data_IF_173761663773
#
_entry.id   IF_173761663773
#
_cell.length_a   1.000
_cell.length_b   1.000
_cell.length_c   1.000
_cell.angle_alpha   90.00
_cell.angle_beta   90.00
_cell.angle_gamma   90.00
#
_symmetry.space_group_name_H-M   'P 1'
#
loop_
_entity.id
_entity.type
_entity.pdbx_description
1 polymer ?
#
# COMPACT_ATOMS: atom_id res chain seq x y z
N UNK A 1 28.09 -48.22 42.66
CA UNK A 1 29.15 -47.53 41.75
C UNK A 1 28.58 -47.68 40.41
N UNK A 2 28.43 -48.64 39.85
CA UNK A 2 28.33 -49.18 38.39
C UNK A 2 26.77 -49.29 37.61
N UNK A 3 26.17 -49.43 38.47
CA UNK A 3 24.62 -49.57 37.98
C UNK A 3 24.31 -47.88 37.69
N UNK A 4 24.55 -47.49 38.51
CA UNK A 4 23.41 -45.28 38.59
C UNK A 4 24.17 -45.09 36.84
N UNK A 5 25.69 -45.32 36.56
CA UNK A 5 26.45 -44.91 35.44
C UNK A 5 25.87 -45.61 34.40
N UNK A 6 25.12 -46.99 34.48
CA UNK A 6 24.92 -47.86 33.45
C UNK A 6 22.97 -46.95 32.69
N UNK A 7 22.43 -46.84 34.19
CA UNK A 7 20.85 -46.18 33.89
C UNK A 7 21.16 -44.94 33.20
N UNK A 8 22.06 -43.78 33.88
CA UNK A 8 22.77 -42.36 33.03
C UNK A 8 22.90 -42.65 31.93
N UNK A 9 23.47 -43.60 31.60
CA UNK A 9 23.79 -43.73 30.02
C UNK A 9 22.99 -44.20 28.47
N UNK A 10 21.80 -45.12 29.79
CA UNK A 10 20.53 -45.56 28.82
C UNK A 10 19.64 -43.75 28.98
N UNK A 11 19.63 -43.18 29.94
CA UNK A 11 18.88 -42.07 29.62
C UNK A 11 19.41 -41.31 28.87
N UNK A 12 20.79 -41.21 29.37
CA UNK A 12 21.27 -39.88 27.92
C UNK A 12 20.87 -40.48 26.66
N UNK A 13 21.20 -41.56 26.04
CA UNK A 13 21.05 -42.67 24.89
C UNK A 13 19.39 -42.28 24.40
N UNK A 14 18.44 -42.80 25.17
CA UNK A 14 16.82 -42.21 24.94
C UNK A 14 16.75 -40.99 25.23
N UNK A 15 17.06 -39.83 25.17
CA UNK A 15 17.39 -38.10 25.22
C UNK A 15 17.14 -37.91 23.60
N UNK A 16 18.60 -38.77 23.00
CA UNK A 16 18.95 -38.50 21.74
C UNK A 16 18.31 -38.90 20.72
N UNK A 17 17.21 -39.77 21.36
CA UNK A 17 16.63 -40.70 19.97
C UNK A 17 14.58 -40.10 20.24
N UNK A 18 14.69 -38.97 20.93
CA UNK A 18 13.67 -37.77 21.12
C UNK A 18 14.18 -37.13 19.84
N UNK A 19 14.17 -37.19 18.81
CA UNK A 19 13.41 -36.30 18.05
C UNK A 19 12.50 -35.73 17.86
N UNK A 20 11.95 -34.21 18.37
CA UNK A 20 10.82 -33.52 18.29
C UNK A 20 10.14 -34.09 16.78
N UNK A 21 8.83 -34.55 16.16
CA UNK A 21 8.27 -34.44 15.47
C UNK A 21 8.56 -33.19 14.62
N UNK A 22 8.99 -33.52 13.34
CA UNK A 22 9.74 -31.87 12.67
C UNK A 22 8.16 -31.02 12.09
N UNK A 23 7.82 -30.47 12.55
CA UNK A 23 6.51 -29.25 13.06
C UNK A 23 6.33 -28.78 11.85
N UNK A 24 5.74 -28.06 11.67
CA UNK A 24 5.82 -27.18 10.30
C UNK A 24 6.72 -26.01 10.75
N UNK A 25 7.55 -26.33 9.32
CA UNK A 25 8.31 -25.75 9.46
C UNK A 25 8.13 -24.03 8.20
N UNK A 26 8.18 -22.95 8.59
CA UNK A 26 8.26 -21.83 8.08
C UNK A 26 9.03 -21.80 7.03
N UNK A 27 8.92 -21.45 5.89
CA UNK A 27 10.07 -21.41 4.75
C UNK A 27 10.84 -19.85 5.12
N UNK A 28 12.57 -20.17 5.34
CA UNK A 28 13.38 -18.64 5.43
C UNK A 28 13.66 -18.82 3.88
N UNK A 29 14.27 -17.47 3.63
CA UNK A 29 15.12 -16.72 2.80
C UNK A 29 16.19 -17.66 2.38
N UNK A 30 16.78 -18.63 1.36
CA UNK A 30 17.47 -19.86 1.61
C UNK A 30 18.36 -19.28 0.64
N UNK A 31 18.88 -17.86 0.52
CA UNK A 31 20.27 -17.00 0.09
C UNK A 31 20.95 -17.74 -1.49
N UNK A 32 19.77 -18.10 -1.99
CA UNK A 32 19.83 -18.21 -3.36
C UNK A 32 19.52 -16.61 -4.57
N UNK A 33 20.24 -16.59 -5.23
CA UNK A 33 19.88 -16.09 -6.55
C UNK A 33 18.84 -16.35 -7.61
N UNK A 34 17.84 -15.87 -7.69
CA UNK A 34 16.91 -15.46 -8.86
C UNK A 34 16.35 -14.94 -9.31
N UNK A 35 17.05 -13.04 -9.04
CA UNK A 35 16.62 -12.33 -9.51
C UNK A 35 17.90 -11.94 -10.55
N UNK A 36 17.12 -11.52 -11.89
CA UNK A 36 18.21 -11.00 -12.97
C UNK A 36 18.28 -9.52 -13.33
N UNK A 37 19.61 -9.03 -13.43
CA UNK A 37 19.70 -8.03 -14.13
C UNK A 37 19.27 -8.24 -15.26
N UNK A 38 18.49 -7.11 -16.03
CA UNK A 38 17.50 -7.20 -17.44
C UNK A 38 18.40 -6.40 -17.81
N UNK A 39 18.91 -6.77 -19.53
CA UNK A 39 19.55 -5.58 -20.67
C UNK A 39 18.94 -6.29 -21.48
N UNK A 40 19.67 -5.02 -22.52
CA UNK A 40 19.60 -5.36 -24.20
C UNK A 40 19.63 -6.64 -24.46
N UNK A 41 20.08 -7.80 -23.96
CA UNK A 41 21.25 -9.02 -24.61
C UNK A 41 19.60 -10.23 -23.95
N UNK A 42 19.45 -10.03 -22.77
CA UNK A 42 19.04 -11.31 -21.87
C UNK A 42 17.36 -11.00 -21.94
N UNK A 43 16.65 -9.49 -22.32
CA UNK A 43 15.06 -9.55 -21.88
C UNK A 43 14.04 -10.38 -22.93
N UNK A 44 14.33 -10.19 -24.02
CA UNK A 44 13.21 -11.37 -24.71
C UNK A 44 13.60 -12.85 -24.28
N UNK A 45 15.02 -13.51 -24.01
CA UNK A 45 14.83 -14.82 -23.39
C UNK A 45 14.17 -14.51 -21.98
N UNK A 46 14.27 -13.79 -21.02
CA UNK A 46 13.21 -13.60 -19.83
C UNK A 46 12.01 -13.52 -19.95
N UNK A 47 11.40 -12.65 -21.04
CA UNK A 47 10.09 -12.50 -21.36
C UNK A 47 9.37 -14.02 -22.10
N UNK A 48 10.37 -14.72 -23.40
CA UNK A 48 9.62 -15.68 -23.37
C UNK A 48 10.08 -16.95 -22.56
N UNK A 49 10.74 -17.48 -21.37
CA UNK A 49 11.13 -18.29 -20.44
C UNK A 49 9.63 -18.39 -19.61
N UNK A 50 9.38 -17.23 -18.78
CA UNK A 50 8.78 -17.04 -17.80
C UNK A 50 7.07 -16.85 -18.29
N UNK A 51 5.95 -17.52 -17.34
CA UNK A 51 4.39 -16.70 -18.00
C UNK A 51 4.36 -15.45 -17.60
N UNK A 52 4.89 -15.13 -16.28
CA UNK A 52 4.81 -13.52 -15.74
C UNK A 52 6.22 -13.51 -15.99
N UNK A 53 6.83 -11.94 -15.45
CA UNK A 53 7.89 -11.16 -15.78
C UNK A 53 7.76 -9.88 -14.71
N UNK A 54 8.46 -10.20 -13.63
CA UNK A 54 8.08 -8.82 -12.71
C UNK A 54 9.78 -8.11 -13.04
N UNK A 55 9.11 -7.00 -13.19
CA UNK A 55 10.67 -6.16 -13.32
C UNK A 55 10.81 -4.86 -12.65
N UNK A 56 11.75 -4.72 -11.62
CA UNK A 56 11.76 -3.34 -10.65
C UNK A 56 12.33 -2.18 -11.71
N UNK A 57 11.77 -1.25 -11.59
CA UNK A 57 12.56 -0.01 -12.56
C UNK A 57 13.17 0.55 -11.34
N UNK A 58 14.49 0.63 -11.62
CA UNK A 58 15.34 1.32 -10.36
C UNK A 58 16.20 2.54 -10.43
N UNK A 59 16.41 3.73 -9.67
CA UNK A 59 16.88 4.41 -9.71
C UNK A 59 18.65 3.87 -9.34
N UNK A 60 19.65 4.67 -10.18
CA UNK A 60 21.12 3.76 -10.58
C UNK A 60 21.57 4.47 -9.18
N UNK A 61 22.18 3.23 -8.14
CA UNK A 61 22.84 3.49 -7.28
C UNK A 61 23.98 3.84 -7.34
N UNK A 62 24.43 5.53 -6.44
CA UNK A 62 25.76 6.19 -6.70
C UNK A 62 26.67 5.62 -6.20
N UNK A 63 27.83 5.67 -6.96
CA UNK A 63 29.41 5.25 -6.72
C UNK A 63 29.79 5.81 -5.00
N UNK A 64 29.77 4.63 -3.93
CA UNK A 64 30.38 5.35 -2.50
C UNK A 64 28.94 5.82 -1.38
N UNK A 65 27.77 6.13 -2.67
CA UNK A 65 26.25 6.20 -1.17
C UNK A 65 26.28 4.77 -0.74
N UNK A 66 26.47 4.70 0.20
CA UNK A 66 25.90 3.32 1.11
C UNK A 66 24.38 3.33 1.46
N UNK A 67 23.80 4.72 1.65
CA UNK A 67 22.47 4.56 2.13
C UNK A 67 21.46 4.58 0.39
N UNK A 68 22.02 4.59 -0.45
CA UNK A 68 21.13 4.46 -1.37
C UNK A 68 22.08 3.05 -1.81
N UNK A 69 22.79 2.29 -2.01
CA UNK A 69 23.25 0.99 -1.77
C UNK A 69 21.93 0.16 -0.90
N UNK A 70 21.85 0.53 0.45
CA UNK A 70 21.04 -0.35 1.75
C UNK A 70 19.69 -0.39 1.15
N UNK A 71 19.31 0.78 0.32
CA UNK A 71 17.56 0.93 -0.12
C UNK A 71 17.30 0.18 -1.02
N UNK A 72 18.39 0.07 -2.00
CA UNK A 72 18.47 -1.24 -3.08
C UNK A 72 18.53 -2.62 -2.60
N UNK A 73 19.34 -2.65 -1.87
CA UNK A 73 20.10 -4.05 -1.56
C UNK A 73 18.43 -4.58 -0.72
N UNK A 74 17.42 -3.20 0.16
CA UNK A 74 16.58 -4.02 0.63
C UNK A 74 15.24 -4.29 -0.38
N UNK A 75 15.29 -3.72 -1.37
CA UNK A 75 14.31 -3.94 -2.55
C UNK A 75 14.72 -5.43 -3.16
N UNK A 76 15.95 -5.49 -4.00
CA UNK A 76 16.73 -6.52 -4.50
C UNK A 76 16.12 -7.57 -3.28
N UNK A 77 16.17 -7.79 -1.99
CA UNK A 77 15.60 -9.08 -1.26
C UNK A 77 14.19 -9.36 -1.30
N UNK A 78 13.47 -8.26 -1.40
CA UNK A 78 12.33 -8.26 -1.42
C UNK A 78 11.78 -9.21 -2.58
N UNK A 79 12.37 -8.87 -3.52
CA UNK A 79 12.30 -9.61 -5.01
C UNK A 79 12.66 -11.12 -5.13
N UNK A 80 14.05 -11.07 -4.11
CA UNK A 80 14.25 -12.75 -3.60
C UNK A 80 13.54 -13.52 -3.21
N UNK A 81 12.73 -12.70 -2.12
CA UNK A 81 11.45 -13.57 -1.32
C UNK A 81 10.38 -13.89 -2.13
N UNK A 82 10.02 -12.90 -2.52
CA UNK A 82 9.29 -13.31 -3.77
C UNK A 82 9.45 -14.46 -4.79
N UNK A 83 10.60 -14.20 -5.48
CA UNK A 83 11.13 -14.87 -6.20
C UNK A 83 11.30 -16.64 -5.87
N UNK A 84 11.52 -16.88 -4.42
CA UNK A 84 11.51 -17.89 -3.88
C UNK A 84 10.35 -18.72 -3.67
N UNK A 85 9.21 -17.95 -3.27
CA UNK A 85 7.72 -18.44 -3.10
C UNK A 85 7.33 -18.69 -4.40
N UNK A 86 7.21 -17.73 -5.32
CA UNK A 86 6.67 -17.76 -6.54
C UNK A 86 7.09 -18.74 -7.52
N UNK A 87 8.34 -19.36 -7.21
CA UNK A 87 9.82 -20.32 -8.35
C UNK A 87 8.22 -21.36 -8.94
N UNK A 88 7.78 -21.98 -8.07
CA UNK A 88 7.04 -22.81 -8.78
C UNK A 88 5.56 -22.76 -9.51
N UNK A 89 4.83 -21.22 -9.37
CA UNK A 89 4.12 -20.60 -10.32
C UNK A 89 4.89 -19.83 -12.31
N UNK A 90 6.09 -20.53 -12.04
CA UNK A 90 6.52 -19.88 -13.57
C UNK A 90 6.74 -18.35 -13.66
N UNK A 91 6.78 -17.48 -12.40
CA UNK A 91 7.15 -15.93 -12.25
C UNK A 91 8.93 -15.61 -12.47
N UNK A 92 9.04 -14.69 -13.16
CA UNK A 92 10.38 -14.59 -13.14
C UNK A 92 10.53 -12.79 -12.33
N UNK A 93 11.56 -12.48 -12.20
CA UNK A 93 11.94 -11.59 -11.49
C UNK A 93 13.32 -10.95 -12.07
N UNK A 94 13.49 -9.74 -12.10
CA UNK A 94 14.00 -8.83 -13.04
C UNK A 94 14.50 -7.54 -12.30
N UNK A 95 15.85 -6.93 -12.66
CA UNK A 95 16.08 -5.53 -12.25
C UNK A 95 16.42 -4.84 -13.66
N UNK A 96 15.84 -3.18 -13.55
CA UNK A 96 16.11 -2.69 -15.05
C UNK A 96 16.76 -1.26 -14.36
N UNK A 97 17.64 -1.38 -14.41
CA UNK A 97 19.06 0.26 -13.95
C UNK A 97 18.53 1.41 -15.19
N UNK A 98 17.99 2.57 -13.86
CA UNK A 98 17.44 3.57 -14.76
C UNK A 98 18.34 4.43 -15.79
N UNK A 99 19.42 4.11 -15.88
CA UNK A 99 20.63 5.18 -16.44
C UNK A 99 21.64 4.03 -17.12
N UNK A 100 21.89 2.39 -16.65
CA UNK A 100 22.31 1.76 -17.41
C UNK A 100 21.70 0.95 -18.74
N UNK A 101 20.04 1.35 -18.38
CA UNK A 101 19.51 0.47 -19.37
C UNK A 101 18.28 1.14 -20.02
N UNK A 102 18.75 2.47 -19.80
CA UNK A 102 17.60 3.40 -20.72
C UNK A 102 17.56 2.85 -21.65
N UNK A 103 17.67 2.63 -23.19
CA UNK A 103 17.25 2.01 -24.29
C UNK A 103 16.31 0.94 -23.54
N UNK A 104 16.61 -0.09 -23.10
CA UNK A 104 15.94 -1.25 -22.55
C UNK A 104 14.44 -0.31 -22.33
N UNK A 105 14.10 0.18 -20.59
CA UNK A 105 13.25 0.72 -20.16
C UNK A 105 12.22 1.67 -21.27
N UNK A 106 13.17 2.28 -22.35
CA UNK A 106 12.00 2.98 -22.87
C UNK A 106 11.76 1.94 -23.83
N UNK A 107 12.04 1.28 -24.56
CA UNK A 107 11.44 -0.14 -25.53
C UNK A 107 10.38 -0.88 -24.60
N UNK A 108 10.20 -0.95 -23.23
CA UNK A 108 9.69 -1.78 -22.41
C UNK A 108 8.65 -0.48 -21.80
N UNK A 109 8.61 0.79 -22.20
CA UNK A 109 7.50 1.66 -21.33
C UNK A 109 7.94 1.73 -20.39
N UNK A 110 8.81 1.45 -19.69
CA UNK A 110 9.23 1.53 -18.04
C UNK A 110 9.36 3.25 -17.75
N UNK A 111 8.60 3.59 -17.08
CA UNK A 111 8.73 5.19 -16.81
C UNK A 111 8.44 5.81 -15.71
N UNK A 112 8.47 4.87 -14.57
CA UNK A 112 8.40 5.65 -12.68
C UNK A 112 9.48 4.74 -11.93
N UNK A 113 10.28 5.74 -11.86
CA UNK A 113 11.41 4.71 -10.93
C UNK A 113 11.11 4.46 -9.87
N UNK A 114 11.04 2.93 -9.30
CA UNK A 114 10.44 2.61 -7.88
C UNK A 114 9.40 1.76 -8.12
N UNK A 115 9.01 1.71 -9.31
CA UNK A 115 7.64 0.83 -9.70
C UNK A 115 8.28 -0.36 -10.17
N UNK A 116 7.46 -1.92 -9.89
CA UNK A 116 7.65 -2.60 -10.43
C UNK A 116 6.77 -3.27 -11.85
N UNK A 117 7.36 -3.35 -12.42
CA UNK A 117 6.78 -3.48 -14.09
C UNK A 117 6.28 -5.17 -14.38
N UNK A 118 5.25 -5.40 -14.65
CA UNK A 118 4.33 -7.25 -14.68
C UNK A 118 4.20 -7.19 -15.79
N UNK A 119 4.70 -7.93 -16.75
CA UNK A 119 4.29 -8.51 -17.80
C UNK A 119 3.88 -9.84 -18.07
N UNK A 120 2.18 -9.80 -18.28
CA UNK A 120 1.79 -11.33 -18.37
C UNK A 120 1.36 -11.15 -19.73
N UNK A 121 1.71 -12.11 -20.93
CA UNK A 121 1.09 -12.19 -22.21
C UNK A 121 1.70 -10.90 -22.89
N UNK A 122 0.32 -10.17 -23.35
CA UNK A 122 0.58 -9.18 -23.89
C UNK A 122 0.60 -7.51 -23.41
N UNK A 123 -0.34 -7.96 -22.43
CA UNK A 123 -0.25 -7.17 -21.00
C UNK A 123 0.63 -6.46 -20.15
N UNK A 124 0.83 -5.34 -19.78
CA UNK A 124 1.92 -4.74 -19.14
C UNK A 124 1.43 -3.89 -17.57
N UNK A 125 1.64 -4.55 -16.29
CA UNK A 125 0.70 -3.96 -15.41
C UNK A 125 1.54 -3.35 -14.53
N UNK A 126 1.35 -2.39 -14.38
CA UNK A 126 2.12 -1.12 -13.26
C UNK A 126 1.51 -1.60 -11.64
N UNK A 127 2.94 -2.02 -10.96
CA UNK A 127 2.51 -2.29 -9.70
C UNK A 127 3.07 -1.08 -9.55
N UNK A 128 2.31 -0.35 -8.17
CA UNK A 128 2.21 0.73 -7.62
C UNK A 128 1.81 0.83 -6.09
N UNK A 129 1.93 -0.30 -5.32
CA UNK A 129 1.64 -0.75 -4.51
C UNK A 129 2.98 -0.65 -3.02
N UNK A 130 2.59 -1.32 -1.74
CA UNK A 130 3.93 -1.63 -0.60
C UNK A 130 5.01 -2.07 -1.53
N UNK A 131 6.23 -2.16 -1.55
CA UNK A 131 7.50 -2.79 -1.68
C UNK A 131 7.28 -3.53 -0.48
N UNK A 132 6.80 -4.86 -0.17
CA UNK A 132 7.39 -5.74 0.57
C UNK A 132 6.52 -7.17 0.32
N UNK A 133 7.14 -8.46 0.53
CA UNK A 133 7.10 -10.10 -0.43
C UNK A 133 5.73 -10.23 0.12
N UNK A 134 5.49 -10.39 1.22
CA UNK A 134 4.08 -10.51 1.44
C UNK A 134 2.71 -9.90 0.73
N UNK A 135 3.05 -8.38 0.25
CA UNK A 135 1.87 -7.64 -0.56
C UNK A 135 2.23 -8.05 -1.61
N UNK A 136 3.46 -8.25 -2.39
CA UNK A 136 3.82 -8.09 -3.93
C UNK A 136 3.76 -9.66 -4.00
N UNK A 137 3.32 -10.87 -3.41
CA UNK A 137 3.45 -12.31 -3.76
C UNK A 137 1.67 -11.91 -3.84
N UNK A 138 0.87 -11.66 -2.92
CA UNK A 138 -0.72 -12.15 -2.96
C UNK A 138 -0.95 -11.01 -4.22
N UNK A 139 -0.40 -9.74 -4.48
CA UNK A 139 -1.22 -9.39 -5.79
C UNK A 139 -0.53 -9.88 -7.41
N UNK A 140 0.62 -11.05 -7.10
CA UNK A 140 1.08 -11.45 -8.22
C UNK A 140 0.52 -12.97 -8.52
N UNK A 141 -0.34 -13.22 -7.30
CA UNK A 141 -1.48 -14.03 -6.96
C UNK A 141 -2.44 -14.25 -7.81
N UNK A 142 -2.85 -12.71 -7.37
CA UNK A 142 -3.80 -12.33 -8.29
C UNK A 142 -4.13 -12.26 -10.07
N UNK A 143 -2.70 -11.48 -9.95
CA UNK A 143 -2.17 -11.39 -11.24
C UNK A 143 -2.66 -13.17 -11.93
N UNK A 144 -2.29 -13.92 -11.28
CA UNK A 144 -1.86 -15.25 -12.16
C UNK A 144 -3.37 -15.30 -12.65
N UNK A 145 -4.28 -15.44 -11.82
CA UNK A 145 -5.71 -16.01 -11.65
C UNK A 145 -6.42 -15.50 -13.39
N UNK A 146 -7.52 -15.91 -13.76
CA UNK A 146 -8.19 -15.23 -15.15
C UNK A 146 -8.85 -14.16 -14.61
N UNK A 147 -9.27 -12.63 -15.35
CA UNK A 147 -9.20 -11.79 -15.69
C UNK A 147 -10.87 -11.15 -14.98
N UNK A 148 -11.73 -12.62 -15.36
CA UNK A 148 -13.14 -12.71 -14.95
C UNK A 148 -13.62 -13.51 -14.55
N UNK A 149 -14.25 -13.63 -13.39
CA UNK A 149 -14.49 -14.55 -11.90
C UNK A 149 -16.47 -14.53 -12.74
N UNK A 150 -16.66 -16.24 -12.70
CA UNK A 150 -17.70 -17.02 -13.56
C UNK A 150 -18.51 -17.04 -11.87
N UNK A 151 -19.80 -16.41 -11.74
CA UNK A 151 -21.02 -16.79 -10.85
C UNK A 151 -22.10 -17.39 -11.76
N UNK A 152 -21.80 -18.77 -11.22
CA UNK A 152 -22.53 -19.96 -11.41
C UNK A 152 -24.16 -19.78 -10.87
N UNK A 153 -23.81 -19.75 -8.99
CA UNK A 153 -24.58 -19.93 -8.02
C UNK A 153 -25.23 -18.62 -7.14
N UNK A 154 -26.29 -18.93 -6.60
CA UNK A 154 -27.17 -18.30 -5.78
C UNK A 154 -26.33 -17.91 -4.61
N UNK A 155 -24.64 -18.84 -4.12
CA UNK A 155 -24.01 -19.22 -3.29
C UNK A 155 -23.04 -18.27 -3.17
N UNK A 156 -22.45 -18.25 -4.52
CA UNK A 156 -21.45 -17.22 -5.19
C UNK A 156 -21.76 -15.54 -5.21
N UNK A 157 -23.14 -15.47 -5.89
CA UNK A 157 -23.69 -14.13 -5.88
C UNK A 157 -23.50 -13.54 -4.06
N UNK A 158 -23.44 -13.95 -3.08
CA UNK A 158 -23.51 -13.67 -1.65
C UNK A 158 -22.03 -13.21 -1.55
N UNK A 159 -21.23 -13.98 -1.88
CA UNK A 159 -19.24 -13.51 -2.03
C UNK A 159 -19.41 -12.21 -2.60
N UNK A 160 -19.96 -12.02 -4.10
CA UNK A 160 -20.05 -10.83 -4.78
C UNK A 160 -20.80 -10.11 -3.93
N UNK A 161 -21.41 -9.66 -3.60
CA UNK A 161 -22.57 -8.75 -2.75
C UNK A 161 -21.75 -8.34 -2.04
N UNK A 162 -20.88 -9.12 -1.06
CA UNK A 162 -19.90 -8.51 0.20
C UNK A 162 -18.81 -8.08 -0.36
N UNK A 163 -18.27 -7.96 -1.47
CA UNK A 163 -16.91 -7.50 -1.88
C UNK A 163 -17.43 -5.76 -2.00
N UNK A 164 -17.08 -4.66 -1.09
CA UNK A 164 -17.81 -3.81 -1.27
C UNK A 164 -16.45 -2.86 -0.81
N UNK A 165 -15.25 -2.88 -1.16
CA UNK A 165 -14.44 -2.10 -0.94
C UNK A 165 -13.64 -1.78 -2.38
N UNK A 166 -13.82 -2.60 -3.06
CA UNK A 166 -13.30 -2.05 -4.77
C UNK A 166 -14.12 -2.14 -5.54
N UNK A 167 -13.99 -1.40 -6.71
CA UNK A 167 -14.66 -1.69 -7.77
C UNK A 167 -14.89 -2.65 -8.47
N UNK A 168 -16.12 -3.21 -8.69
CA UNK A 168 -16.43 -4.42 -8.93
C UNK A 168 -18.04 -3.75 -10.54
N UNK A 169 -17.39 -5.13 -12.06
CA UNK A 169 -18.02 -5.30 -13.02
C UNK A 169 -19.25 -6.67 -12.76
N UNK A 170 -20.19 -6.08 -13.12
CA UNK A 170 -20.93 -7.65 -13.49
C UNK A 170 -21.68 -7.81 -14.63
N UNK A 171 -21.34 -8.91 -15.85
CA UNK A 171 -22.25 -8.98 -16.85
C UNK A 171 -23.16 -10.30 -16.71
N UNK A 172 -24.19 -10.28 -17.12
CA UNK A 172 -24.70 -11.60 -17.93
C UNK A 172 -24.94 -11.62 -19.64
N UNK A 173 -23.88 -12.45 -19.51
CA UNK A 173 -24.25 -13.35 -20.72
C UNK A 173 -24.81 -14.63 -21.70
N UNK A 174 -24.01 -14.89 -22.91
CA UNK A 174 -24.92 -16.43 -23.28
C UNK A 174 -24.26 -17.30 -22.97
N UNK A 175 -23.13 -17.12 -23.26
CA UNK A 175 -21.99 -18.06 -22.75
C UNK A 175 -20.27 -17.53 -23.27
N UNK A 176 -19.68 -18.40 -22.50
CA UNK A 176 -18.02 -18.21 -22.72
C UNK A 176 -17.67 -17.37 -24.10
N UNK A 177 -18.22 -18.13 -25.17
CA UNK A 177 -17.94 -18.24 -26.65
C UNK A 177 -18.68 -16.54 -27.21
N UNK A 178 -19.15 -16.44 -26.18
CA UNK A 178 -20.36 -15.07 -26.96
C UNK A 178 -19.54 -13.86 -27.43
N UNK A 179 -19.74 -13.28 -28.45
CA UNK A 179 -18.77 -12.14 -29.02
C UNK A 179 -18.66 -11.04 -27.55
N UNK A 180 -20.29 -10.53 -27.04
CA UNK A 180 -20.29 -9.54 -26.14
C UNK A 180 -19.33 -9.94 -24.66
N UNK A 181 -19.33 -11.21 -24.25
CA UNK A 181 -18.77 -11.76 -23.08
C UNK A 181 -16.92 -11.48 -23.44
N UNK A 182 -16.65 -11.94 -24.84
CA UNK A 182 -14.98 -11.99 -25.13
C UNK A 182 -14.58 -10.37 -25.25
N UNK A 183 -15.58 -9.08 -25.17
CA UNK A 183 -15.34 -7.73 -25.24
C UNK A 183 -15.19 -7.11 -23.79
N UNK A 184 -16.02 -8.09 -22.80
CA UNK A 184 -16.45 -8.21 -21.77
C UNK A 184 -14.78 -8.63 -21.08
N UNK A 185 -13.97 -9.81 -21.31
CA UNK A 185 -13.00 -10.26 -20.96
C UNK A 185 -12.11 -9.30 -21.44
N UNK A 186 -11.73 -9.18 -22.24
CA UNK A 186 -10.79 -8.12 -23.28
C UNK A 186 -10.61 -6.72 -22.55
N UNK A 187 -11.86 -6.50 -22.09
CA UNK A 187 -11.58 -5.29 -21.01
C UNK A 187 -11.44 -5.20 -19.96
N UNK A 188 -11.75 -6.77 -19.40
CA UNK A 188 -11.24 -7.00 -17.84
C UNK A 188 -9.75 -6.59 -17.88
N UNK A 189 -8.99 -7.53 -18.67
CA UNK A 189 -7.52 -7.59 -18.80
C UNK A 189 -6.81 -6.08 -18.74
N UNK A 190 -7.04 -4.83 -19.13
CA UNK A 190 -6.96 -3.49 -18.63
C UNK A 190 -6.94 -3.51 -17.66
N UNK A 191 -7.69 -4.21 -16.41
CA UNK A 191 -8.03 -3.31 -14.78
C UNK A 191 -7.20 -4.38 -14.43
N UNK A 192 -6.77 -5.66 -14.71
CA UNK A 192 -6.46 -6.93 -13.99
C UNK A 192 -5.23 -6.41 -12.97
N UNK A 193 -5.18 -6.69 -11.62
CA UNK A 193 -6.34 -7.32 -10.78
C UNK A 193 -6.85 -6.33 -10.04
N UNK A 194 -6.86 -4.83 -10.04
CA UNK A 194 -7.59 -3.69 -9.22
C UNK A 194 -8.27 -4.06 -9.41
N UNK A 195 -9.58 -4.28 -10.54
CA UNK A 195 -10.80 -3.84 -10.45
C UNK A 195 -11.34 -5.87 -10.92
N UNK A 196 -12.38 -5.48 -9.82
CA UNK A 196 -12.40 -6.98 -10.29
C UNK A 196 -13.90 -7.35 -10.85
N UNK A 197 -13.67 -8.27 -12.17
CA UNK A 197 -14.59 -8.22 -13.03
C UNK A 197 -15.31 -9.87 -12.75
N UNK A 198 -17.17 -9.72 -12.96
CA UNK A 198 -17.82 -10.74 -13.12
C UNK A 198 -18.26 -11.13 -14.27
N UNK A 199 -19.16 -12.67 -14.32
CA UNK A 199 -19.73 -12.65 -15.60
C UNK A 199 -20.57 -13.26 -14.58
N UNK A 200 -22.03 -14.00 -15.25
CA UNK A 200 -22.65 -15.22 -15.37
C UNK A 200 -23.11 -15.81 -16.68
N UNK A 201 -23.40 -16.63 -17.02
CA UNK A 201 -24.59 -17.16 -17.81
C UNK A 201 -25.70 -17.89 -17.43
N UNK A 202 -26.06 -17.77 -16.03
CA UNK A 202 -26.94 -18.64 -15.65
C UNK A 202 -27.86 -17.66 -15.20
N UNK A 203 -29.26 -17.73 -16.32
CA UNK A 203 -30.29 -16.59 -16.15
C UNK A 203 -31.14 -16.94 -14.36
N UNK A 204 -30.53 -17.55 -13.04
CA UNK A 204 -31.20 -17.77 -12.13
C UNK A 204 -30.13 -16.47 -11.20
N UNK A 205 -29.04 -16.79 -11.90
CA UNK A 205 -28.12 -15.60 -11.01
C UNK A 205 -28.57 -14.30 -11.32
N UNK A 206 -28.48 -14.16 -12.85
CA UNK A 206 -28.54 -12.77 -13.86
C UNK A 206 -29.80 -12.54 -13.19
N UNK A 207 -31.25 -13.00 -13.04
CA UNK A 207 -32.61 -12.62 -12.45
C UNK A 207 -32.49 -12.58 -10.70
N UNK A 208 -31.43 -12.76 -9.95
CA UNK A 208 -30.85 -12.18 -8.10
C UNK A 208 -30.56 -10.69 -8.46
N UNK A 209 -29.28 -10.53 -9.43
CA UNK A 209 -28.86 -9.49 -10.14
C UNK A 209 -29.40 -8.30 -10.49
N UNK A 210 -31.15 -8.91 -11.16
CA UNK A 210 -31.57 -7.62 -12.09
C UNK A 210 -31.74 -7.67 -13.85
N UNK A 211 -29.55 -8.07 -14.12
CA UNK A 211 -28.75 -8.10 -14.94
C UNK A 211 -30.39 -8.67 -16.18
N UNK A 212 -30.33 -8.04 -17.38
CA UNK A 212 -31.04 -8.56 -18.64
C UNK A 212 -29.77 -8.93 -19.52
N UNK A 213 -29.40 -9.46 -20.57
CA UNK A 213 -28.97 -10.50 -21.50
C UNK A 213 -27.95 -9.05 -22.32
N UNK A 214 -26.66 -9.18 -22.02
CA UNK A 214 -25.66 -8.53 -22.48
C UNK A 214 -25.75 -6.97 -21.41
N UNK A 215 -26.09 -7.11 -20.68
CA UNK A 215 -26.42 -5.90 -19.60
C UNK A 215 -25.09 -6.10 -18.54
N UNK A 216 -23.99 -5.19 -18.45
CA UNK A 216 -23.11 -4.72 -17.20
C UNK A 216 -23.28 -3.66 -16.50
N UNK A 217 -23.47 -4.14 -15.25
CA UNK A 217 -23.92 -3.24 -14.05
C UNK A 217 -22.35 -2.95 -13.29
N UNK A 218 -22.00 -2.10 -12.96
CA UNK A 218 -20.58 -1.32 -12.69
C UNK A 218 -21.43 -0.94 -10.86
N UNK A 219 -20.25 -1.28 -9.97
CA UNK A 219 -20.87 -0.82 -8.57
C UNK A 219 -19.44 -0.32 -8.18
N UNK A 220 -19.96 0.75 -7.67
CA UNK A 220 -18.71 1.86 -7.21
C UNK A 220 -18.47 1.32 -5.67
N UNK A 221 -17.43 1.15 -4.98
CA UNK A 221 -16.92 1.27 -3.60
C UNK A 221 -18.08 1.59 -2.62
N UNK A 222 -18.49 0.73 -1.54
CA UNK A 222 -19.11 1.18 -0.58
C UNK A 222 -20.58 1.73 -1.22
N UNK A 223 -21.02 1.92 -2.42
CA UNK A 223 -22.29 1.81 -2.93
C UNK A 223 -23.59 0.48 -3.00
N UNK A 224 -24.57 0.57 -2.48
CA UNK A 224 -25.44 -0.07 -2.73
C UNK A 224 -26.02 -0.17 -3.64
N UNK A 225 -26.12 0.44 -4.71
CA UNK A 225 -26.72 0.58 -6.28
C UNK A 225 -25.64 0.62 -7.14
N UNK A 226 -26.22 -0.09 -8.12
CA UNK A 226 -25.26 -0.30 -9.26
C UNK A 226 -25.35 0.83 -10.33
N UNK A 227 -24.52 1.16 -11.12
CA UNK A 227 -24.82 1.65 -12.41
C UNK A 227 -24.66 1.27 -13.42
N UNK A 228 -26.13 0.89 -14.36
CA UNK A 228 -25.52 0.28 -15.66
C UNK A 228 -24.97 0.84 -16.75
N UNK A 229 -24.12 0.62 -17.48
CA UNK A 229 -23.37 0.64 -18.14
C UNK A 229 -24.19 0.82 -19.54
N UNK A 230 -24.58 2.12 -20.31
CA UNK A 230 -25.60 2.78 -21.09
C UNK A 230 -25.34 1.99 -22.46
N UNK A 231 -26.26 1.84 -23.21
CA UNK A 231 -26.22 1.50 -24.65
C UNK A 231 -25.42 0.15 -24.57
N UNK A 232 -25.98 -0.74 -24.46
CA UNK A 232 -25.74 -2.02 -24.30
C UNK A 232 -25.95 -2.59 -26.07
N UNK A 233 -25.43 -3.44 -26.49
CA UNK A 233 -24.54 -4.48 -25.87
C UNK A 233 -22.79 -3.48 -26.27
N UNK A 234 -22.11 -3.44 -25.04
CA UNK A 234 -20.67 -2.72 -25.50
C UNK A 234 -19.18 -3.68 -26.06
N UNK A 235 -18.66 -2.31 -26.81
CA UNK A 235 -17.50 -3.17 -26.81
C UNK A 235 -16.13 -3.18 -25.78
N UNK A 236 -15.30 -3.32 -26.30
CA UNK A 236 -14.33 -3.42 -24.78
C UNK A 236 -13.93 -1.85 -24.69
N UNK A 237 -13.82 -0.78 -25.49
CA UNK A 237 -13.70 0.17 -25.79
C UNK A 237 -14.66 0.54 -25.01
N UNK A 238 -15.40 0.67 -25.14
CA UNK A 238 -16.92 1.21 -24.49
C UNK A 238 -16.93 1.40 -22.88
N UNK A 239 -16.45 0.02 -22.27
CA UNK A 239 -16.51 -0.44 -20.90
C UNK A 239 -15.23 0.06 -20.29
N UNK A 240 -13.83 0.11 -21.17
CA UNK A 240 -12.53 0.78 -20.72
C UNK A 240 -12.68 1.74 -20.65
N UNK A 241 -13.23 3.22 -21.59
CA UNK A 241 -14.09 4.51 -21.47
C UNK A 241 -14.90 4.26 -19.90
N UNK A 242 -15.79 3.66 -20.29
CA UNK A 242 -16.75 4.11 -18.99
C UNK A 242 -15.90 3.66 -17.82
N UNK A 243 -15.19 2.76 -17.57
CA UNK A 243 -14.61 2.60 -16.25
C UNK A 243 -13.48 3.61 -15.84
N UNK A 244 -12.73 4.18 -17.06
CA UNK A 244 -11.93 5.29 -16.59
C UNK A 244 -12.76 6.67 -16.21
N UNK A 245 -13.58 7.12 -16.95
CA UNK A 245 -14.63 7.76 -16.61
C UNK A 245 -15.44 7.37 -14.62
N UNK A 246 -15.30 7.03 -14.17
CA UNK A 246 -16.03 6.35 -13.20
C UNK A 246 -15.02 5.57 -12.10
N UNK A 247 -13.29 6.13 -12.51
CA UNK A 247 -12.47 4.98 -11.55
C UNK A 247 -12.01 5.67 -10.35
N UNK A 248 -12.21 6.98 -9.92
CA UNK A 248 -12.22 7.74 -8.58
C UNK A 248 -13.93 7.63 -8.16
N UNK A 249 -13.73 6.91 -7.01
CA UNK A 249 -14.92 6.59 -6.28
C UNK A 249 -14.95 7.65 -5.20
N UNK A 250 -16.68 7.85 -4.96
CA UNK A 250 -16.51 8.70 -3.62
C UNK A 250 -16.11 8.99 -1.83
N UNK A 251 -15.59 7.45 -2.03
CA UNK A 251 -15.27 6.94 -1.04
C UNK A 251 -14.21 5.85 -1.40
N UNK A 252 -13.17 5.68 -1.07
CA UNK A 252 -11.92 4.74 -1.28
C UNK A 252 -11.32 3.89 -0.11
N UNK A 253 -10.93 2.96 0.27
CA UNK A 253 -10.18 2.44 1.18
C UNK A 253 -8.44 2.19 0.30
N UNK A 254 -7.82 2.64 1.07
CA UNK A 254 -6.42 2.87 0.63
C UNK A 254 -5.85 1.43 1.42
N UNK A 255 -5.12 0.91 0.64
CA UNK A 255 -4.72 -0.91 0.16
C UNK A 255 -3.57 -0.72 0.22
N UNK A 256 -2.57 -1.73 0.79
CA UNK A 256 -1.52 -2.38 0.69
C UNK A 256 -1.07 -2.28 -0.78
N UNK A 257 -2.11 -2.81 -1.94
CA UNK A 257 -1.21 -3.09 -2.75
C UNK A 257 -1.59 -1.92 -4.37
N UNK A 258 -2.13 -0.86 -3.97
CA UNK A 258 -2.46 0.14 -4.84
C UNK A 258 -1.97 1.98 -3.96
N UNK A 259 -1.19 1.27 -3.04
CA UNK A 259 -1.34 3.03 -2.10
C UNK A 259 -0.83 3.71 -3.06
N UNK A 260 0.03 3.74 -3.20
CA UNK A 260 0.90 5.09 -4.33
C UNK A 260 0.07 5.57 -5.35
N UNK A 261 -0.96 4.69 -5.80
CA UNK A 261 -1.74 5.02 -6.84
C UNK A 261 -2.72 5.72 -6.79
N UNK A 262 -3.62 5.31 -5.23
CA UNK A 262 -4.59 6.16 -4.68
C UNK A 262 -3.81 7.38 -3.82
N UNK A 263 -3.11 7.21 -3.14
CA UNK A 263 -2.57 8.33 -2.67
C UNK A 263 -1.75 10.13 -3.68
N UNK A 264 -1.25 9.55 -4.90
CA UNK A 264 -1.21 10.16 -5.96
C UNK A 264 -1.89 10.95 -6.88
N UNK A 265 -2.99 10.32 -6.84
CA UNK A 265 -4.32 10.64 -7.40
C UNK A 265 -5.20 11.63 -6.24
N UNK A 266 -4.28 12.88 -6.39
CA UNK A 266 -4.91 14.02 -5.60
C UNK A 266 -6.33 14.46 -6.04
N UNK A 267 -6.86 15.74 -5.43
CA UNK A 267 -7.85 16.21 -5.93
C UNK A 267 -7.26 17.90 -5.54
N UNK A 268 -6.74 18.96 -6.84
CA UNK A 268 -6.29 19.81 -6.33
C UNK A 268 -5.24 20.14 -5.23
N UNK A 269 -4.38 18.97 -5.00
CA UNK A 269 -3.10 19.16 -4.01
C UNK A 269 -3.32 18.90 -2.77
N UNK A 270 -4.69 18.53 -2.70
CA UNK A 270 -5.18 17.93 -1.03
C UNK A 270 -5.74 16.14 -1.23
N UNK A 271 -5.53 15.92 -0.31
CA UNK A 271 -6.86 14.58 0.01
C UNK A 271 -7.56 14.63 1.10
N UNK A 272 -9.02 13.89 1.15
CA UNK A 272 -9.49 14.07 2.59
C UNK A 272 -9.92 12.86 2.97
N UNK A 273 -8.92 12.58 4.17
CA UNK A 273 -8.41 11.76 4.69
C UNK A 273 -9.03 11.07 5.79
N UNK A 274 -9.55 9.40 5.76
CA UNK A 274 -10.42 9.48 7.17
C UNK A 274 -9.68 8.24 7.84
N UNK A 275 -9.30 7.98 8.62
CA UNK A 275 -8.96 6.88 9.61
C UNK A 275 -10.27 6.31 10.40
N UNK A 276 -9.99 4.87 10.71
CA UNK A 276 -10.99 4.22 11.13
C UNK A 276 -11.00 2.43 10.83
N UNK A 277 -10.69 2.07 12.07
CA UNK A 277 -10.24 0.93 12.43
C UNK A 277 -11.88 0.13 12.44
N UNK A 278 -12.00 -0.86 11.24
CA UNK A 278 -13.22 -1.73 10.94
C UNK A 278 -13.08 -2.68 11.87
N UNK A 279 -12.51 -2.80 12.87
CA UNK A 279 -12.38 -4.22 13.99
C UNK A 279 -12.66 -3.30 15.10
N UNK A 280 -12.64 -2.48 15.39
CA UNK A 280 -13.03 -1.56 16.31
C UNK A 280 -14.20 -1.07 16.36
N UNK A 281 -15.36 -1.13 17.55
CA UNK A 281 -16.55 -0.44 17.25
C UNK A 281 -17.15 0.98 16.80
N UNK A 282 -16.05 1.44 17.74
CA UNK A 282 -16.08 3.30 17.32
C UNK A 282 -15.78 3.69 15.83
N UNK A 283 -14.87 2.65 15.06
CA UNK A 283 -14.38 2.48 14.19
C UNK A 283 -15.51 2.31 13.08
N UNK A 284 -16.11 1.01 13.30
CA UNK A 284 -17.05 0.39 12.67
C UNK A 284 -18.62 2.01 12.23
N UNK A 285 -18.99 2.21 13.81
CA UNK A 285 -20.04 3.31 13.56
C UNK A 285 -19.25 4.19 12.64
N UNK A 286 -18.27 4.65 12.95
CA UNK A 286 -17.66 6.10 11.88
C UNK A 286 -17.57 5.65 10.45
N UNK A 287 -17.27 4.32 10.06
CA UNK A 287 -17.09 4.17 8.55
C UNK A 287 -18.27 3.88 8.17
N UNK A 288 -19.53 3.44 9.20
CA UNK A 288 -20.95 3.62 8.70
C UNK A 288 -21.63 4.82 8.60
N UNK A 289 -20.85 6.05 9.21
CA UNK A 289 -21.59 7.15 8.82
C UNK A 289 -20.35 7.79 7.54
N UNK A 290 -19.05 7.69 7.11
CA UNK A 290 -18.82 7.84 5.94
C UNK A 290 -19.40 7.02 5.05
N UNK A 291 -19.76 5.70 4.93
CA UNK A 291 -20.36 5.20 3.72
C UNK A 291 -21.90 6.02 3.59
N UNK A 292 -22.72 6.50 4.68
CA UNK A 292 -23.79 6.92 4.69
C UNK A 292 -23.48 8.52 3.28
N UNK A 293 -22.76 9.62 4.07
CA UNK A 293 -22.43 10.64 3.50
C UNK A 293 -21.64 10.35 1.89
N UNK A 294 -20.92 9.42 1.93
CA UNK A 294 -20.19 8.87 0.76
C UNK A 294 -21.52 8.77 -0.89
N UNK A 295 -22.75 7.40 0.10
CA UNK A 295 -23.61 7.27 -0.96
C UNK A 295 -24.68 8.67 -1.11
N UNK A 296 -24.67 9.72 -0.11
CA UNK A 296 -25.54 10.89 -0.17
C UNK A 296 -24.83 11.58 -0.86
N UNK A 297 -23.79 11.73 -1.35
CA UNK A 297 -22.84 13.06 -2.35
C UNK A 297 -21.90 12.34 -3.78
N UNK A 298 -22.26 11.37 -3.86
CA UNK A 298 -21.83 10.11 -4.93
C UNK A 298 -21.48 10.81 -6.03
N UNK A 299 -23.12 11.49 -6.78
CA UNK A 299 -22.68 12.51 -7.90
C UNK A 299 -22.35 13.62 -7.84
N UNK A 300 -21.71 14.16 -6.78
CA UNK A 300 -20.33 15.06 -6.39
C UNK A 300 -18.76 14.57 -7.17
N UNK A 301 -18.48 15.29 -8.29
CA UNK A 301 -16.86 15.01 -8.57
C UNK A 301 -16.19 15.57 -8.17
N UNK A 302 -16.31 16.15 -7.25
CA UNK A 302 -15.25 17.27 -6.37
C UNK A 302 -14.75 16.56 -5.08
N UNK A 303 -15.73 15.34 -5.02
CA UNK A 303 -15.91 14.55 -3.67
C UNK A 303 -14.95 13.36 -3.78
N UNK A 304 -13.79 13.15 -2.86
CA UNK A 304 -12.94 11.62 -2.57
C UNK A 304 -12.61 11.81 -1.58
N UNK A 305 -12.70 10.82 -0.58
CA UNK A 305 -12.64 10.22 1.12
C UNK A 305 -11.77 9.07 0.98
N UNK A 306 -10.59 9.59 1.06
CA UNK A 306 -9.73 8.02 1.34
C UNK A 306 -9.37 7.35 2.73
N UNK A 307 -10.81 6.50 2.70
CA UNK A 307 -10.06 5.79 4.28
C UNK A 307 -8.87 4.90 4.26
N UNK A 308 -8.64 5.01 5.19
CA UNK A 308 -7.60 4.46 6.31
C UNK A 308 -7.71 3.65 6.82
N UNK A 309 -7.86 1.84 7.27
CA UNK A 309 -7.81 1.84 8.54
C UNK A 309 -6.66 1.35 8.72
N UNK A 310 -5.75 1.61 10.15
CA UNK A 310 -4.38 1.74 10.98
C UNK A 310 -3.85 0.68 10.82
N UNK A 311 -4.32 -0.54 10.81
CA UNK A 311 -4.39 -1.91 11.25
C UNK A 311 -3.92 -2.42 9.34
N UNK A 312 -4.35 -2.20 8.70
CA UNK A 312 -3.49 -2.41 7.73
C UNK A 312 -1.95 -1.62 7.27
N UNK A 313 -1.60 -1.17 8.16
CA UNK A 313 -0.38 -0.13 7.51
C UNK A 313 0.44 -0.28 9.41
N UNK A 314 0.54 -1.36 10.08
CA UNK A 314 0.94 -1.10 11.43
C UNK A 314 2.43 -0.34 11.52
N UNK A 315 3.17 0.22 9.72
CA UNK A 315 4.72 0.66 10.17
C UNK A 315 3.77 1.99 10.03
N UNK A 316 3.21 2.54 9.43
CA UNK A 316 2.88 3.63 9.23
C UNK A 316 2.29 4.81 10.45
N UNK A 317 1.65 3.72 11.16
CA UNK A 317 1.01 4.43 12.57
C UNK A 317 1.51 5.49 13.15
N UNK A 318 2.90 4.91 13.79
CA UNK A 318 3.60 5.97 14.11
C UNK A 318 4.02 7.12 13.55
N UNK A 319 3.96 6.96 12.29
CA UNK A 319 4.59 8.03 11.79
C UNK A 319 3.61 9.27 11.20
N UNK A 320 2.04 8.80 11.43
CA UNK A 320 0.82 9.61 10.68
C UNK A 320 0.39 10.41 12.56
N UNK A 321 0.95 9.37 13.61
CA UNK A 321 0.00 10.59 15.05
C UNK A 321 1.41 11.26 15.12
N UNK A 322 2.70 11.15 14.64
CA UNK A 322 3.59 12.25 14.84
C UNK A 322 3.33 13.09 13.80
N UNK A 323 2.94 12.80 12.59
CA UNK A 323 3.20 13.89 11.56
C UNK A 323 1.67 15.10 11.99
N UNK A 324 0.82 14.31 11.81
CA UNK A 324 -0.63 15.07 11.93
C UNK A 324 -1.15 15.19 13.47
N UNK A 325 -0.54 14.83 14.13
CA UNK A 325 -0.80 15.33 15.74
C UNK A 325 -1.85 14.66 16.24
N UNK A 326 -2.56 13.35 15.77
CA UNK A 326 -4.07 13.04 15.86
C UNK A 326 -3.49 11.88 16.79
N UNK A 327 -4.53 11.46 17.66
CA UNK A 327 -4.40 9.99 18.26
C UNK A 327 -5.06 8.99 17.00
N UNK A 328 -4.82 7.58 16.64
CA UNK A 328 -5.12 6.73 15.36
C UNK A 328 -6.03 5.55 16.34
N UNK A 329 -5.81 5.52 17.98
CA UNK A 329 -6.84 4.57 18.37
C UNK A 329 -7.87 5.09 18.31
N UNK A 330 -8.33 6.32 17.59
CA UNK A 330 -9.76 6.86 17.33
C UNK A 330 -10.24 6.86 15.95
N UNK A 331 -11.37 7.45 15.74
CA UNK A 331 -11.64 7.62 14.35
C UNK A 331 -11.22 9.04 14.36
N UNK A 332 -10.78 9.57 12.66
CA UNK A 332 -10.14 11.02 12.63
C UNK A 332 -10.98 10.79 11.41
N UNK A 333 -11.21 12.48 10.80
CA UNK A 333 -11.08 13.10 9.76
C UNK A 333 -10.30 14.05 9.33
N UNK A 334 -9.64 14.18 8.12
CA UNK A 334 -9.05 15.80 7.80
C UNK A 334 -8.52 15.75 6.62
N UNK A 335 -8.17 17.20 6.28
CA UNK A 335 -7.71 17.51 4.67
C UNK A 335 -5.71 17.38 5.17
N UNK A 336 -5.62 16.98 4.30
CA UNK A 336 -3.93 16.49 3.91
C UNK A 336 -3.49 17.08 2.76
N UNK A 337 -3.02 17.65 2.93
CA UNK A 337 -2.21 18.71 2.07
C UNK A 337 -0.76 17.79 1.14
N UNK A 338 -0.45 17.25 0.03
CA UNK A 338 0.19 15.85 -0.80
C UNK A 338 1.55 16.67 -1.21
N UNK A 339 1.90 17.96 -1.15
CA UNK A 339 3.25 18.30 -1.37
C UNK A 339 4.14 18.49 0.13
N UNK A 340 3.09 18.76 1.01
CA UNK A 340 4.24 19.28 2.49
C UNK A 340 3.58 18.30 3.53
N UNK A 341 2.91 17.47 3.58
CA UNK A 341 2.09 16.59 4.33
C UNK A 341 1.43 17.65 5.29
N UNK A 342 0.89 18.84 5.28
CA UNK A 342 0.42 19.94 6.38
C UNK A 342 -1.21 19.32 6.31
N UNK A 343 -1.74 19.23 7.70
CA UNK A 343 -2.97 18.87 8.00
C UNK A 343 -3.77 19.92 8.80
N UNK A 344 -5.37 19.76 8.46
CA UNK A 344 -6.14 20.14 9.36
C UNK A 344 -6.91 18.81 9.63
N UNK A 345 -7.71 18.42 11.19
CA UNK A 345 -8.64 17.48 11.29
C UNK A 345 -9.78 18.21 12.03
N UNK A 346 -10.72 17.38 11.82
CA UNK A 346 -12.39 17.83 12.26
C UNK A 346 -11.74 17.18 13.97
N UNK A 347 -12.35 18.49 14.57
CA UNK A 347 -12.58 18.53 16.40
C UNK A 347 -13.59 17.45 16.64
N UNK A 348 -13.36 15.94 16.78
CA UNK A 348 -14.20 14.72 17.82
C UNK A 348 -13.36 14.84 18.78
N UNK A 349 -13.98 15.07 19.91
CA UNK A 349 -14.07 15.53 21.12
C UNK A 349 -13.32 14.28 21.60
N UNK A 350 -14.47 13.15 22.01
CA UNK A 350 -14.15 11.99 22.31
C UNK A 350 -15.18 10.86 21.53
N UNK A 351 -14.56 9.47 21.94
CA UNK A 351 -15.73 8.22 21.50
C UNK A 351 -16.77 8.22 21.30
N UNK A 352 -17.26 8.67 22.19
CA UNK A 352 -19.07 8.80 22.09
C UNK A 352 -19.60 10.17 21.67
N UNK A 353 -18.85 11.05 20.93
CA UNK A 353 -19.18 11.84 20.50
C UNK A 353 -18.79 11.65 18.47
N UNK A 354 -19.07 10.72 17.98
CA UNK A 354 -18.93 10.85 16.82
C UNK A 354 -20.03 11.72 16.59
N UNK A 355 -19.15 12.19 15.38
CA UNK A 355 -20.27 13.39 14.58
C UNK A 355 -21.31 12.35 13.44
N UNK A 356 -22.51 13.36 13.09
CA UNK A 356 -23.47 12.65 12.38
C UNK A 356 -23.50 12.83 11.24
N UNK A 357 -24.15 12.07 10.14
CA UNK A 357 -24.42 12.39 8.83
C UNK A 357 -24.14 13.34 8.52
N UNK A 358 -25.02 14.64 9.07
CA UNK A 358 -25.20 15.73 8.52
C UNK A 358 -24.00 16.94 8.78
N UNK A 359 -23.59 16.53 9.97
CA UNK A 359 -22.27 17.26 10.60
C UNK A 359 -21.22 17.30 9.70
N UNK A 360 -20.96 16.01 9.33
CA UNK A 360 -19.63 15.79 8.32
C UNK A 360 -19.96 16.44 6.85
N UNK A 361 -20.97 15.96 6.68
CA UNK A 361 -20.95 16.58 5.64
C UNK A 361 -21.28 17.90 5.22
N UNK A 362 -21.93 18.87 6.27
CA UNK A 362 -21.68 20.32 7.04
C UNK A 362 -19.79 20.38 7.12
N UNK A 363 -18.95 20.04 7.45
CA UNK A 363 -17.77 19.95 7.28
C UNK A 363 -17.18 19.58 6.34
N UNK A 364 -17.24 18.62 5.33
CA UNK A 364 -16.98 18.78 4.51
C UNK A 364 -17.54 19.49 3.23
N UNK A 365 -18.47 20.20 3.00
CA UNK A 365 -18.72 21.27 2.28
C UNK A 365 -17.85 22.31 2.60
N UNK A 366 -17.55 22.49 4.07
CA UNK A 366 -17.21 23.76 4.12
C UNK A 366 -15.42 23.70 3.56
N UNK A 367 -14.36 22.53 3.77
CA UNK A 367 -13.72 21.77 3.41
C UNK A 367 -13.70 22.37 1.46
N UNK A 368 -14.67 21.59 1.08
CA UNK A 368 -14.64 21.73 -0.91
C UNK A 368 -14.86 23.14 -1.20
N UNK A 369 -15.60 24.23 -0.60
CA UNK A 369 -15.75 25.33 -0.53
C UNK A 369 -14.19 26.44 -0.22
N UNK A 370 -13.58 25.70 0.41
CA UNK A 370 -12.20 26.10 0.72
C UNK A 370 -12.05 27.11 2.31
N UNK A 371 -13.29 26.92 3.04
CA UNK A 371 -13.44 27.71 4.09
C UNK A 371 -12.54 27.15 5.38
N UNK A 372 -12.08 25.12 4.84
CA UNK A 372 -11.40 24.59 6.02
C UNK A 372 -10.41 24.38 4.88
N UNK A 373 -8.95 24.86 5.11
CA UNK A 373 -8.00 24.75 4.38
C UNK A 373 -6.68 24.42 5.54
N UNK A 374 -5.27 24.00 4.64
CA UNK A 374 -4.24 23.51 5.64
C UNK A 374 -3.86 25.09 5.76
N UNK A 375 -3.68 26.29 4.65
CA UNK A 375 -2.85 27.23 4.71
C UNK A 375 -2.91 28.27 5.58
N UNK A 376 -4.61 28.51 6.45
CA UNK A 376 -5.20 29.23 7.49
C UNK A 376 -4.67 29.13 8.63
N UNK A 377 -4.30 28.20 9.54
CA UNK A 377 -3.81 27.31 10.63
C UNK A 377 -2.26 28.32 10.61
N UNK A 378 -1.50 28.74 9.71
CA UNK A 378 -0.30 28.66 9.85
C UNK A 378 -0.11 30.63 10.62
N UNK A 379 -1.47 31.15 10.51
CA UNK A 379 -1.52 32.86 10.76
C UNK A 379 -1.86 33.62 11.89
N UNK A 380 -1.51 32.50 13.20
CA UNK A 380 -2.04 32.56 14.89
C UNK A 380 -0.62 32.59 15.67
N UNK A 381 0.51 32.36 15.58
CA UNK A 381 1.53 32.51 16.23
C UNK A 381 2.40 33.91 16.27
N UNK A 382 1.81 35.12 16.18
CA UNK A 382 2.29 35.93 16.01
C UNK A 382 1.66 37.42 17.01
N UNK A 383 1.43 37.03 18.04
CA UNK A 383 1.05 38.03 19.07
C UNK A 383 1.39 38.33 20.32
N UNK A 384 2.47 37.82 20.90
CA UNK A 384 2.86 38.52 22.51
C UNK A 384 3.36 39.86 22.41
N UNK A 385 2.52 40.55 22.10
CA UNK A 385 2.57 42.10 23.32
C UNK A 385 2.66 41.66 24.62
N UNK A 386 4.39 41.92 24.58
CA UNK A 386 4.46 42.38 26.08
C UNK A 386 5.85 43.40 26.05
N UNK A 387 5.12 43.97 25.90
CA UNK A 387 5.86 45.71 26.65
C UNK A 387 5.52 45.99 27.72
N UNK A 388 7.06 45.62 28.53
CA UNK A 388 7.09 46.57 29.79
C UNK A 388 8.19 47.42 29.45
N UNK A 389 8.11 48.26 29.05
CA UNK A 389 9.01 49.70 29.41
C UNK A 389 10.10 49.69 30.37
N UNK A 390 11.34 50.27 30.43
CA UNK A 390 12.48 50.69 30.84
C UNK A 390 12.71 51.04 32.02
N UNK A 391 13.81 51.41 33.10
CA UNK A 391 14.62 52.29 33.13
C UNK A 391 16.04 51.55 34.49
N UNK A 392 16.62 52.04 33.69
CA UNK A 392 18.13 52.73 33.98
C UNK A 392 18.82 52.25 35.48
N UNK A 393 20.24 52.77 35.36
CA UNK A 393 21.22 52.80 36.13
C UNK A 393 21.86 52.12 36.72
N UNK A 394 23.25 51.34 36.98
CA UNK A 394 24.32 51.87 37.31
C UNK A 394 25.33 51.23 38.71
N UNK A 395 26.02 51.19 38.16
CA UNK A 395 27.68 50.89 39.41
C UNK A 395 27.98 49.62 39.89
N UNK A 396 29.16 49.03 39.21
CA UNK A 396 30.61 49.33 39.88
C UNK A 396 30.61 47.73 40.72
N UNK A 397 31.72 47.45 40.56
CA UNK A 397 32.90 46.68 41.31
C UNK A 397 32.73 46.24 42.52
N UNK A 398 33.06 44.64 42.66
CA UNK A 398 34.03 44.27 43.15
C UNK A 398 34.94 43.13 42.67
N UNK A 399 36.45 43.39 42.58
CA UNK A 399 37.51 42.16 42.20
C UNK A 399 37.09 40.49 43.17
N UNK A 400 37.76 40.15 42.93
CA UNK A 400 39.01 39.25 43.44
C UNK A 400 39.38 38.43 42.67
N UNK A 401 40.56 38.56 42.63
CA UNK A 401 41.78 37.28 41.84
C UNK A 401 41.79 36.24 42.86
N UNK A 402 42.55 35.28 42.06
CA UNK A 402 43.76 34.43 42.07
C UNK A 402 43.92 32.86 41.70
N UNK A 403 44.30 33.27 40.61
CA UNK A 403 45.40 32.77 39.90
C UNK A 403 46.06 31.17 40.70
N UNK A 404 46.85 30.20 39.74
CA UNK A 404 47.72 29.53 39.95
C UNK A 404 47.38 28.25 40.42
N UNK A 405 48.09 27.09 40.11
CA UNK A 405 48.88 26.89 39.24
C UNK A 405 49.26 25.13 39.57
N UNK A 406 49.93 24.58 37.80
CA UNK A 406 51.25 23.52 38.45
C UNK A 406 50.58 22.07 38.64
N UNK A 407 50.81 21.37 37.70
CA UNK A 407 52.08 20.17 37.72
C UNK A 407 51.08 19.20 38.05
N UNK A 408 51.78 17.81 37.85
CA UNK A 408 52.93 17.62 36.33
C UNK A 408 52.84 15.59 36.85
N UNK A 409 53.26 15.48 35.42
CA UNK A 409 54.40 14.41 35.83
C UNK A 409 53.53 13.11 35.73
N UNK A 410 53.62 11.88 35.22
CA UNK A 410 54.91 11.46 34.15
C UNK A 410 54.41 9.97 34.04
N UNK A 411 55.28 9.35 32.86
CA UNK A 411 55.82 8.22 32.60
C UNK A 411 55.03 7.21 32.87
N UNK A 412 55.37 6.26 32.09
CA UNK A 412 56.05 5.62 30.98
C UNK A 412 56.07 4.29 30.95
N UNK A 413 56.41 3.58 29.45
CA UNK A 413 57.14 2.17 29.41
C UNK A 413 56.16 1.15 29.73
N UNK A 414 55.72 0.03 28.94
CA UNK A 414 56.84 -0.63 27.40
C UNK A 414 56.00 -1.65 27.14
N UNK A 415 57.15 -2.43 26.43
CA UNK A 415 57.12 -3.47 26.08
C UNK A 415 55.71 -5.18 25.73
N UNK A 416 55.89 -6.51 24.86
CA UNK A 416 56.99 -6.23 23.98
C UNK A 416 55.76 -7.73 23.49
N UNK A 417 56.20 -7.92 22.36
CA UNK A 417 56.36 -9.82 22.04
C UNK A 417 54.86 -10.17 21.40
N UNK A 418 54.92 -10.43 20.37
CA UNK A 418 55.25 -11.39 19.21
C UNK A 418 54.76 -12.72 19.98
N UNK A 419 54.03 -13.66 18.99
CA UNK A 419 54.98 -14.45 18.02
C UNK A 419 53.73 -15.63 17.41
N UNK A 420 53.97 -15.79 16.19
CA UNK A 420 53.52 -16.51 15.52
C UNK A 420 53.16 -17.95 15.68
N UNK A 421 52.25 -18.72 14.25
CA UNK A 421 52.32 -19.65 14.11
C UNK A 421 51.58 -20.21 13.33
N UNK A 422 52.30 -21.38 12.01
CA UNK A 422 51.63 -21.54 10.84
C UNK A 422 50.78 -22.26 10.79
#
# INVERSE_FOLDING_TARGET
>A
MNAVWLCLATFSAACISCRAEDGLEFPRYDGKDRVAHVDMKNYQKLLEKYDILCLLYHASVPAGDKVAQRRFDRAELVLEMAAQVLQVKNIGFGLVDEKKDVKLAKKLGLIEIGSVYIFKEDHLIEYDGELSPEVLVAFLLDVTEDPVEIIESRAEVRSFERTDEVIKLIGYFKSEVSEHYKAFEDAAEHFHPYIRFFATFNKVVAKKLSLKMNEVDFYEPFMDDSVTIPDKPHSEEEIVEFIQEHKRSTLRKLRPEDVFETWEDDMDGIQIVAFAEEEDPDGYEFLSILKEVARENTDNPDLSIVWIDPDDFPLLFTYWERTFKIDLHRPQIGVVNVTDADSIWMDIKDDDDLPSSDELEEWLHDVLSGKVNTEDDDDDDDNNDDDDDDDDDDNDDDDDDDDDDDDDDDDDDDDDDDDDDD
#
